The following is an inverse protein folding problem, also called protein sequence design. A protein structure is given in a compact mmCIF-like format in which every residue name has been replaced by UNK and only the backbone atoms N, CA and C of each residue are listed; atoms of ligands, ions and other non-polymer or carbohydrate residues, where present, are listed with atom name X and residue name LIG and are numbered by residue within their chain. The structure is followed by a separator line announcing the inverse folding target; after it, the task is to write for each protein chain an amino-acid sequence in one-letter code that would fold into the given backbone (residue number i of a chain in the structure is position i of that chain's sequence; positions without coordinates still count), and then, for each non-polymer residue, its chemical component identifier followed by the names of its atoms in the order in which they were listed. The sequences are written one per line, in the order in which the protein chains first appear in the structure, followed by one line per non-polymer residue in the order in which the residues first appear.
data_IF_515194927243
#
_entry.id   IF_515194927243
#
_cell.length_a   1.000
_cell.length_b   1.000
_cell.length_c   1.000
_cell.angle_alpha   90.00
_cell.angle_beta   90.00
_cell.angle_gamma   90.00
#
_symmetry.space_group_name_H-M   'P 1'
#
loop_
_entity.id
_entity.type
_entity.pdbx_description
1 polymer ?
#
# COMPACT_ATOMS: atom_id res chain seq x y z
N UNK A 1 39.94 -37.76 -22.09
CA UNK A 1 39.21 -36.22 -22.09
C UNK A 1 38.17 -36.22 -21.58
N UNK A 2 37.66 -36.15 -20.07
CA UNK A 2 38.20 -34.59 -19.64
C UNK A 2 36.23 -34.02 -19.43
N UNK A 3 36.01 -33.22 -17.96
CA UNK A 3 36.66 -33.25 -16.49
C UNK A 3 35.70 -32.76 -15.73
N UNK A 4 35.07 -33.65 -14.59
CA UNK A 4 33.82 -32.90 -13.51
C UNK A 4 35.18 -32.84 -12.34
N UNK A 5 35.30 -31.32 -12.31
CA UNK A 5 36.23 -31.31 -11.14
C UNK A 5 35.24 -30.59 -9.79
N UNK A 6 34.94 -31.57 -8.99
CA UNK A 6 34.61 -31.42 -7.74
C UNK A 6 35.49 -30.70 -6.77
N UNK A 7 34.87 -29.04 -6.43
CA UNK A 7 35.59 -28.12 -5.36
C UNK A 7 35.16 -29.10 -4.28
N UNK A 8 36.08 -29.67 -3.07
CA UNK A 8 35.45 -30.12 -1.95
C UNK A 8 36.72 -28.68 -1.08
N UNK A 9 35.28 -28.30 -0.80
CA UNK A 9 36.22 -27.37 0.53
C UNK A 9 36.46 -27.68 1.58
N UNK A 10 37.49 -27.62 2.34
CA UNK A 10 37.88 -28.32 3.76
C UNK A 10 37.19 -27.37 4.67
N UNK A 11 36.69 -27.26 5.74
CA UNK A 11 37.15 -27.00 6.70
C UNK A 11 38.38 -25.89 7.28
N UNK A 12 38.35 -25.03 7.98
CA UNK A 12 39.76 -24.78 8.44
C UNK A 12 39.51 -24.47 9.94
N UNK A 13 40.06 -24.40 11.03
CA UNK A 13 40.00 -24.50 12.35
C UNK A 13 39.68 -23.29 13.10
N UNK A 14 38.79 -23.45 14.09
CA UNK A 14 38.76 -22.21 15.41
C UNK A 14 40.33 -21.85 15.83
N UNK A 15 40.70 -21.00 16.59
CA UNK A 15 41.70 -20.98 16.86
C UNK A 15 40.86 -19.96 18.20
N UNK A 16 41.46 -20.52 19.22
CA UNK A 16 41.33 -20.48 20.95
C UNK A 16 41.30 -18.51 21.61
N UNK A 17 40.97 -18.34 21.85
CA UNK A 17 41.72 -17.00 22.60
C UNK A 17 42.07 -17.18 24.17
N UNK A 18 43.52 -16.80 24.11
CA UNK A 18 43.95 -17.40 25.43
C UNK A 18 44.60 -16.15 26.03
N UNK A 19 44.49 -16.20 27.31
CA UNK A 19 44.40 -14.67 28.70
C UNK A 19 45.99 -14.54 28.52
N UNK A 20 45.48 -12.81 28.75
CA UNK A 20 46.88 -12.34 29.48
C UNK A 20 48.12 -11.95 29.40
N UNK A 21 48.40 -10.77 29.39
CA UNK A 21 49.64 -9.80 29.82
C UNK A 21 50.39 -8.74 28.83
N UNK A 22 51.15 -8.25 29.30
CA UNK A 22 50.54 -6.85 30.47
C UNK A 22 50.78 -5.31 29.70
N UNK A 23 50.24 -4.96 30.04
CA UNK A 23 50.16 -2.85 29.80
C UNK A 23 51.38 -2.67 29.67
N UNK A 24 51.74 -1.86 28.38
CA UNK A 24 53.08 -1.09 28.67
C UNK A 24 52.97 0.22 28.63
N UNK A 25 53.39 1.22 29.82
CA UNK A 25 52.75 2.57 30.08
C UNK A 25 53.58 3.09 28.71
N UNK A 26 53.33 4.14 27.99
CA UNK A 26 53.57 5.46 26.75
C UNK A 26 52.94 6.57 27.17
N UNK A 27 53.30 7.17 28.34
CA UNK A 27 53.50 8.96 28.39
C UNK A 27 52.96 9.05 27.10
N UNK A 28 52.31 10.04 26.33
CA UNK A 28 52.52 11.32 25.27
C UNK A 28 51.50 12.20 25.71
N UNK A 29 52.35 13.24 25.30
CA UNK A 29 51.55 14.64 25.86
C UNK A 29 50.29 14.94 25.13
N UNK A 30 49.18 15.43 25.59
CA UNK A 30 48.01 16.36 24.99
C UNK A 30 48.23 17.65 24.48
N UNK A 31 48.12 17.70 22.90
CA UNK A 31 48.32 18.23 21.84
C UNK A 31 45.97 18.65 22.66
N UNK A 32 45.96 19.77 22.55
CA UNK A 32 44.93 20.11 22.21
C UNK A 32 44.42 21.00 20.88
N UNK A 33 43.77 20.03 20.15
CA UNK A 33 43.36 20.63 18.74
C UNK A 33 41.98 21.26 19.07
N UNK A 34 41.72 22.52 19.08
CA UNK A 34 40.36 23.53 18.87
C UNK A 34 39.89 23.56 17.83
N UNK A 35 38.93 23.22 17.21
CA UNK A 35 38.15 22.95 16.16
C UNK A 35 37.62 24.32 15.90
N UNK A 36 37.53 25.00 15.17
CA UNK A 36 36.40 25.95 15.06
C UNK A 36 35.03 26.02 14.46
N UNK A 37 34.35 26.77 15.31
CA UNK A 37 32.26 26.63 15.41
C UNK A 37 32.08 26.99 13.94
N UNK A 38 31.40 26.17 13.30
CA UNK A 38 30.64 26.55 11.94
C UNK A 38 28.89 26.36 12.38
N UNK A 39 29.01 26.95 13.11
CA UNK A 39 27.60 26.79 13.33
C UNK A 39 27.05 28.43 13.33
N UNK A 40 26.67 28.61 11.87
CA UNK A 40 25.49 29.96 11.34
C UNK A 40 25.46 29.14 9.93
N UNK A 41 24.79 28.84 9.40
CA UNK A 41 24.26 28.82 8.11
C UNK A 41 22.56 28.02 7.80
N UNK A 42 22.06 27.00 8.60
CA UNK A 42 21.47 26.22 8.65
C UNK A 42 19.93 26.79 8.13
N UNK A 43 19.50 28.07 8.61
CA UNK A 43 18.20 28.60 8.43
C UNK A 43 17.89 29.22 7.43
N UNK A 44 18.90 29.23 6.88
CA UNK A 44 18.44 29.81 4.95
C UNK A 44 18.33 29.18 4.16
N UNK A 45 18.49 27.96 4.29
CA UNK A 45 18.60 26.71 2.80
C UNK A 45 16.98 26.54 3.24
N UNK A 46 16.78 26.24 4.10
CA UNK A 46 15.28 26.02 4.23
C UNK A 46 13.59 26.93 3.25
N UNK A 47 14.59 27.86 2.58
CA UNK A 47 13.49 28.42 2.01
C UNK A 47 13.93 28.69 0.11
N UNK A 48 14.94 27.59 0.05
CA UNK A 48 15.25 27.33 -1.17
C UNK A 48 14.59 26.09 -2.04
N UNK A 49 14.42 25.32 -1.33
CA UNK A 49 14.00 23.86 -1.74
C UNK A 49 12.73 23.26 -1.99
N UNK A 50 11.75 24.72 -2.51
CA UNK A 50 10.12 24.07 -2.63
C UNK A 50 9.34 24.43 -3.97
N UNK A 51 10.37 24.42 -4.60
CA UNK A 51 10.46 24.32 -6.51
C UNK A 51 10.25 23.46 -7.35
N UNK A 52 10.68 22.06 -7.22
CA UNK A 52 10.60 21.47 -7.69
C UNK A 52 10.22 19.58 -7.18
N UNK A 53 9.15 19.15 -7.01
CA UNK A 53 8.77 17.84 -7.27
C UNK A 53 7.70 17.44 -6.49
N UNK A 54 6.92 18.20 -6.14
CA UNK A 54 5.55 18.14 -5.30
C UNK A 54 5.49 19.42 -4.27
N UNK A 55 4.21 20.25 -4.03
CA UNK A 55 4.14 20.77 -3.57
C UNK A 55 4.14 20.33 -1.86
N UNK A 56 4.42 21.44 -0.69
CA UNK A 56 4.32 21.28 0.77
C UNK A 56 2.97 20.25 0.58
N UNK A 57 3.03 19.22 0.74
CA UNK A 57 2.03 18.07 1.88
C UNK A 57 2.05 16.88 0.18
N UNK A 58 2.64 16.83 -0.80
CA UNK A 58 2.22 15.59 -1.61
C UNK A 58 3.13 14.30 -0.85
N UNK A 59 2.24 13.08 -0.65
CA UNK A 59 2.67 12.29 -0.31
C UNK A 59 4.41 10.96 -1.13
N UNK A 60 4.10 11.64 -1.93
CA UNK A 60 5.09 11.22 -3.60
C UNK A 60 6.76 11.96 -3.73
N UNK A 61 7.71 11.69 -3.85
CA UNK A 61 8.43 12.61 -4.25
C UNK A 61 9.28 11.59 -5.62
N UNK A 62 9.97 13.04 -6.50
CA UNK A 62 11.15 11.93 -7.22
C UNK A 62 12.01 11.47 -7.30
N UNK A 63 12.94 10.93 -7.97
CA UNK A 63 14.13 10.44 -7.61
C UNK A 63 15.18 11.37 -7.37
N UNK A 64 14.75 12.89 -8.61
CA UNK A 64 15.64 13.62 -8.12
C UNK A 64 15.72 14.76 -7.42
N UNK A 65 14.32 14.34 -6.49
CA UNK A 65 14.40 15.17 -5.46
C UNK A 65 14.93 14.47 -4.50
N UNK A 66 14.99 13.08 -3.83
CA UNK A 66 15.14 12.25 -3.27
C UNK A 66 16.88 12.50 -3.43
N UNK A 67 17.36 12.08 -4.26
CA UNK A 67 19.22 12.60 -4.63
C UNK A 67 19.51 13.92 -4.22
N UNK A 68 18.81 15.33 -4.34
CA UNK A 68 18.89 16.73 -3.77
C UNK A 68 19.31 16.40 -2.29
N UNK A 69 18.32 15.89 -1.74
CA UNK A 69 18.31 15.62 0.03
C UNK A 69 18.28 14.24 0.74
N UNK A 70 19.72 13.88 0.14
CA UNK A 70 20.03 12.40 0.87
C UNK A 70 20.23 12.20 2.27
N UNK A 71 20.94 14.14 2.35
CA UNK A 71 21.12 14.40 3.88
C UNK A 71 20.75 14.38 4.83
N UNK A 72 19.01 14.89 4.13
CA UNK A 72 18.20 15.28 4.95
C UNK A 72 17.25 14.71 4.83
N UNK A 73 16.95 13.39 4.98
CA UNK A 73 15.84 12.54 5.06
C UNK A 73 16.24 11.21 5.69
N UNK A 74 15.67 10.31 5.73
CA UNK A 74 15.38 8.86 6.81
C UNK A 74 14.75 8.37 5.17
N UNK A 75 15.32 7.12 5.06
CA UNK A 75 15.69 6.31 3.88
C UNK A 75 15.04 4.59 4.07
N UNK A 76 13.64 4.49 3.60
CA UNK A 76 13.50 3.35 3.94
C UNK A 76 13.01 2.46 3.11
N UNK A 77 14.00 1.10 2.32
CA UNK A 77 13.66 0.20 1.42
C UNK A 77 12.62 -1.13 1.99
N UNK A 78 11.70 -0.93 1.20
CA UNK A 78 10.55 -2.10 1.96
C UNK A 78 10.22 -2.85 0.66
N UNK A 79 11.18 -3.10 -0.27
CA UNK A 79 11.63 -4.23 -1.52
C UNK A 79 10.77 -5.89 -1.17
N UNK A 80 10.00 -6.09 -2.06
CA UNK A 80 9.13 -7.76 -1.68
C UNK A 80 8.62 -8.07 -2.46
N UNK A 81 8.09 -8.83 -2.71
CA UNK A 81 7.40 -9.63 -3.63
C UNK A 81 5.94 -10.45 -2.67
N UNK A 82 4.79 -11.03 -3.96
CA UNK A 82 3.80 -11.38 -3.22
C UNK A 82 4.16 -12.49 -4.29
N UNK A 83 4.60 -14.04 -3.41
CA UNK A 83 4.45 -14.86 -4.46
C UNK A 83 3.22 -15.94 -4.46
N UNK A 84 2.44 -16.07 -5.14
CA UNK A 84 0.95 -16.76 -5.51
C UNK A 84 1.17 -18.12 -6.33
N UNK A 85 0.85 -19.04 -5.66
CA UNK A 85 0.60 -20.39 -5.98
C UNK A 85 -0.80 -21.05 -6.27
N UNK A 86 -1.19 -22.05 -7.37
CA UNK A 86 -2.77 -22.41 -7.33
C UNK A 86 -2.68 -23.87 -6.26
N UNK A 87 -3.24 -24.09 -4.75
CA UNK A 87 -3.39 -25.25 -4.11
C UNK A 87 -4.21 -26.04 -4.89
N UNK A 88 -5.33 -25.60 -5.70
CA UNK A 88 -6.27 -26.74 -6.06
C UNK A 88 -7.06 -25.34 -7.22
N UNK A 89 -8.07 -26.37 -8.11
CA UNK A 89 -8.87 -25.60 -8.49
C UNK A 89 -9.36 -24.10 -8.45
N UNK A 90 -9.57 -22.90 -8.19
CA UNK A 90 -9.46 -21.69 -8.28
C UNK A 90 -9.06 -21.90 -6.52
N UNK A 91 -8.19 -22.03 -6.59
CA UNK A 91 -7.79 -21.74 -4.28
C UNK A 91 -6.27 -21.46 -4.68
N UNK A 92 -5.72 -20.37 -4.27
CA UNK A 92 -4.27 -19.92 -4.19
C UNK A 92 -4.15 -19.76 -2.74
N UNK A 93 -2.58 -19.71 -2.55
CA UNK A 93 -1.97 -19.41 -1.20
C UNK A 93 -0.69 -18.65 -1.86
N UNK A 94 -0.58 -17.40 -0.76
CA UNK A 94 0.11 -16.80 -1.02
C UNK A 94 1.42 -16.97 -0.21
N UNK A 95 2.65 -16.81 -0.26
CA UNK A 95 3.89 -16.53 0.51
C UNK A 95 4.15 -14.54 0.17
N UNK A 96 4.41 -13.83 1.12
CA UNK A 96 4.91 -13.01 1.50
C UNK A 96 6.46 -13.18 1.82
N UNK A 97 7.57 -11.79 0.77
CA UNK A 97 8.82 -12.02 1.16
C UNK A 97 9.55 -10.66 0.93
N UNK A 98 9.99 -10.44 2.05
CA UNK A 98 10.46 -9.10 1.92
C UNK A 98 12.11 -9.73 1.29
N UNK A 99 12.71 -8.70 0.38
CA UNK A 99 13.66 -9.31 -0.66
C UNK A 99 14.76 -8.45 0.10
N UNK A 100 15.18 -9.27 1.25
CA UNK A 100 16.84 -8.31 1.96
C UNK A 100 17.95 -8.42 1.22
N UNK A 101 17.52 -9.97 0.56
CA UNK A 101 19.24 -10.04 -0.41
C UNK A 101 19.54 -9.16 -1.66
N UNK A 102 17.81 -8.57 -1.88
CA UNK A 102 17.79 -7.47 -3.23
C UNK A 102 18.42 -6.15 -2.76
N UNK A 103 18.27 -5.60 -1.72
CA UNK A 103 19.38 -4.95 -0.22
C UNK A 103 20.21 -5.40 -0.45
N UNK A 104 20.89 -6.24 0.15
CA UNK A 104 22.40 -6.62 -0.48
C UNK A 104 23.54 -6.11 -1.34
N UNK A 105 22.53 -6.65 -2.39
CA UNK A 105 23.31 -6.31 -3.92
C UNK A 105 23.10 -4.87 -4.28
N UNK A 106 22.30 -4.23 -3.84
CA UNK A 106 22.38 -2.64 -4.04
C UNK A 106 21.02 -1.85 -3.74
N UNK A 107 20.96 -0.77 -3.00
CA UNK A 107 20.41 0.37 -2.63
C UNK A 107 20.89 1.40 -2.87
N UNK A 108 19.83 2.19 -2.19
CA UNK A 108 19.48 3.72 -2.30
C UNK A 108 20.85 4.18 -1.30
N UNK A 109 21.86 5.54 -1.34
CA UNK A 109 22.27 5.52 -0.41
C UNK A 109 22.40 5.67 0.86
N UNK A 110 22.52 5.59 2.40
CA UNK A 110 21.60 5.73 3.32
C UNK A 110 20.65 4.97 3.84
N UNK A 111 19.67 4.28 2.39
CA UNK A 111 18.55 3.30 3.19
C UNK A 111 18.79 2.44 4.17
N UNK A 112 17.78 1.98 5.03
CA UNK A 112 17.62 1.15 6.05
C UNK A 112 16.47 0.29 5.27
N UNK A 113 16.82 -1.01 5.72
CA UNK A 113 16.14 -2.17 5.23
C UNK A 113 14.86 -2.28 6.12
N UNK A 114 13.44 -1.98 5.60
CA UNK A 114 12.24 -2.34 5.85
C UNK A 114 11.57 -3.89 5.96
N UNK A 115 11.74 -5.10 6.66
CA UNK A 115 11.17 -6.20 6.23
C UNK A 115 9.39 -5.75 6.49
N UNK A 116 8.90 -5.69 5.59
CA UNK A 116 7.44 -5.46 5.45
C UNK A 116 6.52 -6.43 6.00
N UNK A 117 6.99 -7.80 6.05
CA UNK A 117 6.87 -9.07 6.75
C UNK A 117 6.71 -9.09 8.12
N UNK A 118 7.76 -8.59 8.88
CA UNK A 118 8.20 -8.36 10.35
C UNK A 118 8.27 -6.83 10.86
N UNK A 119 8.85 -6.25 10.49
CA UNK A 119 8.41 -4.60 11.04
C UNK A 119 7.51 -4.16 10.84
N UNK A 120 6.68 -3.49 12.44
CA UNK A 120 5.64 -3.02 12.92
C UNK A 120 4.68 -4.01 12.03
N UNK A 121 4.56 -4.76 12.12
CA UNK A 121 4.12 -6.25 11.60
C UNK A 121 3.25 -6.87 13.29
N UNK A 122 2.43 -6.72 13.83
CA UNK A 122 1.33 -7.82 15.03
C UNK A 122 1.45 -9.20 14.44
N UNK A 123 2.89 -10.21 14.54
CA UNK A 123 2.90 -11.10 14.37
C UNK A 123 1.58 -12.41 14.64
N UNK A 124 1.13 -11.88 15.76
CA UNK A 124 -0.22 -12.70 16.91
C UNK A 124 -0.98 -13.06 15.51
N UNK A 125 -1.27 -12.31 15.18
CA UNK A 125 -2.51 -12.21 14.33
C UNK A 125 -2.52 -12.76 13.00
N UNK A 126 -4.49 -13.24 12.92
CA UNK A 126 -4.40 -14.49 11.73
C UNK A 126 -3.85 -14.06 10.33
N UNK A 127 -4.06 -12.54 9.83
CA UNK A 127 -3.43 -12.33 8.86
C UNK A 127 -1.58 -11.70 8.85
N UNK A 128 -0.90 -12.57 8.07
CA UNK A 128 0.12 -12.51 7.98
C UNK A 128 1.39 -11.24 7.99
N UNK A 129 0.54 -10.26 7.64
CA UNK A 129 1.11 -8.89 7.18
C UNK A 129 0.24 -7.13 7.86
N UNK A 130 -0.62 -7.87 9.38
CA UNK A 130 -1.18 -7.52 9.61
C UNK A 130 -0.45 -5.96 10.52
N UNK A 131 -1.25 -5.00 10.44
CA UNK A 131 -0.03 -3.91 11.13
C UNK A 131 -0.06 -4.49 12.59
N UNK A 132 0.84 -3.89 13.68
CA UNK A 132 1.02 -3.19 14.72
C UNK A 132 0.22 -2.40 15.31
N UNK A 133 -0.89 -2.21 16.65
CA UNK A 133 -1.97 -1.79 16.51
C UNK A 133 -0.89 -0.83 17.57
N UNK A 134 0.00 -1.17 18.71
CA UNK A 134 0.35 -0.02 19.37
C UNK A 134 1.56 0.71 19.01
N UNK A 135 1.31 2.18 19.72
CA UNK A 135 1.86 2.88 18.75
C UNK A 135 3.44 3.26 19.72
N UNK A 136 3.34 2.86 20.75
CA UNK A 136 4.66 3.03 21.66
C UNK A 136 5.50 1.71 20.91
N UNK A 137 5.55 0.38 20.82
CA UNK A 137 6.32 -0.37 20.03
C UNK A 137 6.61 -0.14 19.05
N UNK A 138 5.48 0.64 17.80
CA UNK A 138 5.80 0.96 16.42
C UNK A 138 7.33 1.96 16.42
N UNK A 139 6.86 2.84 17.54
CA UNK A 139 7.96 3.86 17.69
C UNK A 139 9.44 3.54 18.06
N UNK A 140 9.10 2.75 19.02
CA UNK A 140 10.77 1.59 19.62
C UNK A 140 11.47 1.30 18.36
N UNK A 141 10.61 0.92 17.52
CA UNK A 141 11.09 0.12 16.17
C UNK A 141 11.68 1.03 15.08
N UNK A 142 10.72 2.26 15.26
CA UNK A 142 11.36 3.38 14.52
C UNK A 142 12.75 4.01 14.77
N UNK A 143 12.81 3.96 16.24
CA UNK A 143 14.66 4.59 16.50
C UNK A 143 15.64 3.63 16.72
N UNK A 144 14.86 2.40 16.98
CA UNK A 144 16.28 1.17 16.77
C UNK A 144 16.55 0.66 14.97
N UNK A 145 15.44 1.50 13.94
CA UNK A 145 16.36 1.66 13.16
C UNK A 145 16.84 3.12 12.60
N UNK A 146 17.13 3.80 13.63
CA UNK A 146 17.34 5.06 13.01
C UNK A 146 16.64 6.36 12.53
N UNK A 147 15.01 5.75 12.55
CA UNK A 147 13.82 7.00 12.15
C UNK A 147 13.59 7.27 13.52
N UNK A 148 13.52 9.07 13.52
CA UNK A 148 12.87 9.45 14.23
C UNK A 148 12.00 10.69 13.53
N UNK A 149 11.27 12.06 14.48
CA UNK A 149 10.70 13.04 13.73
C UNK A 149 10.98 14.29 13.11
N UNK A 150 12.52 13.94 13.21
CA UNK A 150 13.18 15.36 12.93
C UNK A 150 13.05 15.28 11.41
N UNK A 151 13.23 14.78 10.89
CA UNK A 151 12.86 14.83 9.51
C UNK A 151 11.87 14.33 8.34
N UNK A 152 11.83 14.16 7.35
CA UNK A 152 10.66 13.29 6.67
C UNK A 152 11.59 11.82 6.19
N UNK A 153 10.43 10.91 6.36
CA UNK A 153 10.86 9.85 5.79
C UNK A 153 10.22 9.62 4.71
N UNK A 154 11.59 8.81 3.65
CA UNK A 154 11.32 8.25 2.26
C UNK A 154 11.92 6.83 2.20
N UNK A 155 9.93 6.10 1.35
CA UNK A 155 10.16 5.06 1.80
C UNK A 155 10.04 4.59 -0.28
N UNK A 156 10.56 3.76 -0.60
CA UNK A 156 10.68 3.46 -1.63
C UNK A 156 10.33 1.83 -1.90
N UNK A 157 10.06 1.23 -3.00
CA UNK A 157 10.42 -0.46 -3.10
C UNK A 157 10.74 -0.83 -4.41
N UNK A 158 10.79 -1.67 -5.10
CA UNK A 158 11.43 -1.63 -6.54
C UNK A 158 10.81 -0.74 -7.50
N UNK A 159 9.60 -0.84 -7.38
CA UNK A 159 9.16 0.66 -8.29
C UNK A 159 7.49 0.75 -8.46
N UNK A 160 6.53 -0.49 -7.86
CA UNK A 160 5.30 -0.40 -7.95
C UNK A 160 4.72 0.56 -7.14
N UNK A 161 5.57 0.60 -6.02
CA UNK A 161 5.19 1.77 -5.00
C UNK A 161 4.06 0.82 -3.71
N UNK A 162 4.04 -0.43 -4.40
CA UNK A 162 2.65 -1.35 -3.55
C UNK A 162 3.39 -1.54 -1.78
N UNK A 163 4.57 -2.16 -2.15
CA UNK A 163 5.19 -2.23 -0.59
C UNK A 163 5.64 -0.94 -0.06
N UNK A 164 5.67 0.29 -0.78
CA UNK A 164 6.27 1.48 -0.48
C UNK A 164 5.04 2.24 0.12
N UNK A 165 3.74 2.39 -0.46
CA UNK A 165 2.74 2.79 0.29
C UNK A 165 2.23 2.00 1.47
N UNK A 166 2.69 0.77 1.55
CA UNK A 166 1.87 -0.19 2.62
C UNK A 166 2.93 0.77 3.66
N UNK A 167 3.93 0.34 4.31
CA UNK A 167 4.77 1.18 4.72
C UNK A 167 4.46 2.48 5.10
N UNK A 168 4.28 3.43 4.40
CA UNK A 168 3.83 4.69 4.08
C UNK A 168 3.08 5.01 5.13
N UNK A 169 1.59 4.37 4.62
CA UNK A 169 0.58 4.27 5.69
C UNK A 169 0.61 4.09 7.02
N UNK A 170 1.44 3.07 6.85
CA UNK A 170 1.63 2.20 8.65
C UNK A 170 2.35 3.96 9.81
N UNK A 171 3.36 3.81 8.95
CA UNK A 171 3.91 5.33 9.81
C UNK A 171 2.72 6.78 9.55
N UNK A 172 2.22 6.86 8.47
CA UNK A 172 0.61 7.81 8.92
C UNK A 172 0.09 7.09 10.15
N UNK A 173 -0.58 6.63 10.14
CA UNK A 173 -1.17 5.87 11.38
C UNK A 173 -0.92 6.02 12.18
N UNK A 174 0.36 5.27 12.80
CA UNK A 174 0.96 5.87 13.93
C UNK A 174 1.67 7.14 13.79
N UNK A 175 1.28 7.94 13.42
CA UNK A 175 1.52 9.88 13.03
C UNK A 175 3.03 10.42 13.18
N UNK A 176 3.76 9.25 12.08
CA UNK A 176 4.78 10.41 12.05
C UNK A 176 4.58 11.51 11.00
N UNK A 177 5.10 12.64 10.90
CA UNK A 177 4.60 14.02 10.57
C UNK A 177 4.95 13.98 9.07
N UNK A 178 6.13 13.60 8.49
CA UNK A 178 6.26 13.53 7.13
C UNK A 178 6.40 12.54 6.38
N UNK A 179 6.03 11.28 6.73
CA UNK A 179 6.57 9.97 5.38
C UNK A 179 5.82 10.73 4.30
N UNK A 180 7.12 9.79 2.96
CA UNK A 180 6.93 10.05 1.51
C UNK A 180 7.28 8.37 0.46
N UNK A 181 6.51 8.62 -0.17
CA UNK A 181 6.81 7.19 -1.16
C UNK A 181 7.77 7.97 -2.26
N UNK A 182 8.52 7.35 -2.95
CA UNK A 182 9.68 7.59 -3.96
C UNK A 182 8.93 6.99 -5.34
N UNK A 183 8.50 8.10 -6.40
CA UNK A 183 7.66 7.46 -7.43
C UNK A 183 9.14 6.33 -7.86
N UNK A 184 8.53 5.70 -8.83
CA UNK A 184 9.31 4.73 -9.44
C UNK A 184 10.40 3.92 -8.65
N UNK A 185 10.56 3.96 -7.40
CA UNK A 185 11.17 3.24 -6.62
C UNK A 185 12.96 2.92 -7.19
N UNK A 186 13.27 1.86 -6.79
CA UNK A 186 14.53 1.39 -7.37
C UNK A 186 15.33 1.18 -8.41
N UNK A 187 14.32 0.33 -9.25
CA UNK A 187 14.21 -0.10 -10.75
C UNK A 187 14.08 1.76 -11.30
N UNK A 188 13.99 3.16 -11.12
CA UNK A 188 14.27 4.21 -11.47
C UNK A 188 15.39 4.78 -11.31
N UNK A 189 15.68 3.98 -9.90
CA UNK A 189 16.62 4.80 -9.22
C UNK A 189 17.91 4.06 -10.23
N UNK A 190 18.35 3.55 -10.29
CA UNK A 190 19.25 2.63 -11.31
C UNK A 190 18.93 3.02 -12.66
N UNK A 191 17.87 3.00 -13.26
CA UNK A 191 18.01 3.25 -14.87
C UNK A 191 18.34 4.57 -15.15
N UNK A 192 18.36 5.53 -13.73
CA UNK A 192 19.17 7.09 -14.13
C UNK A 192 20.66 7.00 -13.75
N UNK A 193 21.11 6.01 -13.36
CA UNK A 193 22.77 5.95 -12.94
C UNK A 193 22.71 6.34 -12.24
N UNK A 194 22.04 6.47 -10.73
CA UNK A 194 22.20 7.17 -9.76
C UNK A 194 23.36 6.36 -8.62
N UNK A 195 23.48 7.00 -7.95
CA UNK A 195 24.92 5.91 -7.07
C UNK A 195 23.75 4.95 -6.25
N UNK A 196 24.76 4.49 -5.94
CA UNK A 196 24.44 3.10 -4.75
C UNK A 196 25.12 2.34 -3.70
N UNK A 197 24.64 2.03 -2.82
CA UNK A 197 25.40 1.38 -1.64
C UNK A 197 25.60 -0.27 -2.01
N UNK A 198 26.09 -1.03 -1.55
CA UNK A 198 26.49 -2.59 -1.81
C UNK A 198 26.86 -2.84 -0.69
N UNK A 199 26.17 -4.41 0.16
CA UNK A 199 26.64 -4.55 1.31
C UNK A 199 26.18 -3.99 2.72
N UNK A 200 25.77 -4.62 3.51
CA UNK A 200 25.86 -3.60 4.80
C UNK A 200 27.41 -4.10 4.65
N UNK A 201 28.28 -2.81 4.81
CA UNK A 201 28.39 -2.43 5.77
C UNK A 201 28.27 -0.82 6.28
N UNK A 202 28.53 -0.21 7.35
CA UNK A 202 28.66 0.97 7.83
C UNK A 202 27.18 1.92 7.80
N UNK A 203 27.39 2.26 9.33
CA UNK A 203 26.44 4.04 9.55
C UNK A 203 25.27 3.84 8.98
N UNK A 204 24.16 2.91 9.49
CA UNK A 204 23.01 3.32 10.26
C UNK A 204 22.73 5.03 10.45
N UNK A 205 22.58 5.82 9.64
CA UNK A 205 22.18 6.78 10.24
C UNK A 205 21.39 7.00 11.56
N UNK A 206 22.10 6.20 12.43
CA UNK A 206 21.85 6.62 13.78
C UNK A 206 21.91 7.71 14.12
N UNK A 207 21.64 8.56 13.49
CA UNK A 207 21.06 9.75 14.57
C UNK A 207 21.85 9.99 15.98
N UNK A 208 22.44 10.71 16.31
CA UNK A 208 22.81 10.39 17.86
C UNK A 208 21.51 11.24 18.51
N UNK A 209 20.45 11.76 17.70
CA UNK A 209 19.37 12.36 17.86
C UNK A 209 18.14 11.59 17.20
N UNK A 210 18.06 10.26 16.86
CA UNK A 210 17.03 9.90 16.79
C UNK A 210 15.82 10.05 17.63
N UNK A 211 15.68 11.25 18.22
CA UNK A 211 14.21 11.06 19.25
C UNK A 211 13.06 10.50 18.67
N UNK A 212 12.21 9.81 19.12
CA UNK A 212 11.02 9.88 18.45
C UNK A 212 10.12 10.81 19.00
N UNK A 213 10.10 11.84 18.69
CA UNK A 213 8.95 12.86 19.44
C UNK A 213 7.87 13.08 19.58
N UNK A 214 6.93 12.33 20.83
CA UNK A 214 5.87 11.87 21.04
C UNK A 214 4.76 13.04 20.50
N UNK A 215 5.51 14.59 21.00
CA UNK A 215 4.74 16.04 20.76
C UNK A 215 4.12 16.12 19.33
N UNK A 216 5.34 15.61 18.40
CA UNK A 216 4.73 15.29 17.26
C UNK A 216 4.33 14.45 16.74
N UNK A 217 4.19 12.97 16.85
CA UNK A 217 3.76 11.95 16.58
C UNK A 217 2.37 12.43 17.00
N UNK A 218 1.43 11.96 16.09
CA UNK A 218 -0.28 12.53 15.93
C UNK A 218 -1.01 11.69 15.29
N UNK A 219 -0.63 10.16 16.00
CA UNK A 219 -1.33 8.78 15.54
C UNK A 219 -2.67 8.94 14.74
N UNK A 220 -3.18 8.56 13.93
CA UNK A 220 -3.99 8.90 12.91
C UNK A 220 -5.09 7.38 12.69
N UNK A 221 -6.03 7.04 13.59
CA UNK A 221 -6.23 5.95 14.09
C UNK A 221 -7.52 5.68 13.23
N UNK A 222 -8.21 7.05 12.97
CA UNK A 222 -9.11 7.45 12.00
C UNK A 222 -8.93 6.89 9.97
N UNK A 223 -7.13 6.54 9.97
CA UNK A 223 -7.14 5.61 8.62
C UNK A 223 -6.84 4.41 9.08
N UNK A 224 -7.30 3.71 9.54
CA UNK A 224 -7.27 2.55 9.67
C UNK A 224 -8.87 1.91 10.17
N UNK A 225 -9.32 1.19 9.76
CA UNK A 225 -10.91 0.23 10.03
C UNK A 225 -10.64 -1.29 10.89
N UNK A 226 -11.38 -1.46 11.58
CA UNK A 226 -11.77 -3.05 11.98
C UNK A 226 -12.86 -3.55 11.12
N UNK A 227 -12.21 -4.89 11.44
CA UNK A 227 -13.64 -5.82 11.18
C UNK A 227 -14.63 -5.44 11.53
N UNK A 228 -14.68 -5.33 13.02
CA UNK A 228 -16.09 -4.71 13.90
C UNK A 228 -16.90 -3.36 13.19
N UNK A 229 -16.08 -3.02 13.07
CA UNK A 229 -15.95 -1.35 12.60
C UNK A 229 -16.69 -1.08 10.67
N UNK A 230 -15.93 -2.20 10.16
CA UNK A 230 -16.65 -2.12 8.91
C UNK A 230 -18.16 -3.33 8.82
N UNK A 231 -18.27 -3.83 9.58
CA UNK A 231 -19.65 -4.30 9.42
C UNK A 231 -20.79 -3.34 9.83
N UNK A 232 -20.58 -2.38 11.28
CA UNK A 232 -21.06 -1.42 11.91
C UNK A 232 -21.50 -0.73 10.48
N UNK A 233 -20.46 -0.09 9.24
CA UNK A 233 -20.64 0.78 8.51
C UNK A 233 -21.62 0.66 7.46
N UNK A 234 -21.93 -1.04 7.03
CA UNK A 234 -22.72 -2.00 5.98
C UNK A 234 -23.96 -1.74 6.53
N UNK A 235 -24.83 -1.84 5.74
CA UNK A 235 -26.41 -1.08 5.95
C UNK A 235 -26.91 -2.24 6.49
N UNK A 236 -27.87 -2.60 7.40
CA UNK A 236 -28.31 -3.84 7.94
C UNK A 236 -29.31 -4.64 6.98
N UNK A 237 -28.54 -6.00 6.51
CA UNK A 237 -29.20 -6.61 5.69
C UNK A 237 -28.00 -6.90 4.32
N UNK A 238 -27.07 -6.57 3.78
CA UNK A 238 -25.72 -6.84 3.26
C UNK A 238 -26.16 -6.96 1.62
N UNK A 239 -27.62 -6.16 1.02
CA UNK A 239 -27.99 -5.88 -0.06
C UNK A 239 -27.50 -4.36 -0.42
N UNK A 240 -26.58 -4.46 -0.97
CA UNK A 240 -26.98 -2.99 -1.80
C UNK A 240 -28.65 -2.99 -2.34
N UNK A 241 -28.88 -1.63 -2.67
CA UNK A 241 -29.92 -0.88 -2.84
C UNK A 241 -30.14 -1.33 -4.38
N UNK A 242 -30.08 -2.55 -4.93
CA UNK A 242 -30.37 -3.01 -6.22
C UNK A 242 -31.09 -2.23 -7.18
N UNK A 243 -31.09 -1.30 -8.30
CA UNK A 243 -32.07 -0.38 -8.81
C UNK A 243 -32.76 -1.17 -9.76
N UNK A 244 -33.95 -1.90 -9.08
CA UNK A 244 -35.02 -2.39 -9.49
C UNK A 244 -36.34 -1.54 -9.57
N UNK A 245 -35.95 -1.01 -11.43
CA UNK A 245 -37.23 -0.69 -11.57
C UNK A 245 -38.84 -1.04 -11.28
N UNK A 246 -39.17 -0.60 -10.43
CA UNK A 246 -41.04 -1.14 -9.87
C UNK A 246 -41.51 0.07 -9.66
N UNK A 247 -42.72 0.47 -10.95
CA UNK A 247 -43.39 1.89 -11.15
C UNK A 247 -44.28 1.59 -9.92
N UNK A 248 -44.54 2.14 -8.75
CA UNK A 248 -45.31 1.70 -7.58
C UNK A 248 -45.31 3.28 -6.87
N UNK A 249 -46.77 4.28 -7.30
CA UNK A 249 -46.78 5.36 -6.17
C UNK A 249 -47.49 4.83 -5.07
N UNK A 250 -46.13 5.87 -4.24
CA UNK A 250 -46.89 6.02 -2.51
C UNK A 250 -46.51 6.85 -2.16
N UNK A 251 -47.48 7.89 -1.79
CA UNK A 251 -46.81 9.03 -0.95
C UNK A 251 -46.98 8.90 0.47
N UNK A 252 -45.77 8.99 1.05
CA UNK A 252 -45.63 8.74 2.73
C UNK A 252 -44.44 8.95 3.15
N UNK A 253 -44.62 10.27 3.90
CA UNK A 253 -43.63 10.95 4.41
C UNK A 253 -43.30 9.77 5.39
N UNK A 254 -42.19 9.95 5.88
CA UNK A 254 -41.29 9.94 7.22
C UNK A 254 -39.65 9.54 7.15
N UNK A 255 -39.46 11.06 8.03
CA UNK A 255 -38.21 10.80 8.79
C UNK A 255 -37.00 10.96 8.00
N UNK A 256 -36.59 12.66 8.19
CA UNK A 256 -35.16 12.66 7.61
C UNK A 256 -34.46 11.76 9.04
N UNK A 257 -33.93 10.86 8.71
CA UNK A 257 -32.55 9.79 9.37
C UNK A 257 -31.47 10.73 9.33
N UNK A 258 -30.71 10.76 10.53
CA UNK A 258 -30.03 11.98 10.69
C UNK A 258 -28.08 11.28 9.60
N UNK A 259 -27.95 12.81 9.32
CA UNK A 259 -27.17 12.21 8.20
C UNK A 259 -25.95 11.85 8.42
N UNK A 260 -25.40 10.12 8.26
CA UNK A 260 -24.32 9.85 8.07
C UNK A 260 -23.48 10.13 6.87
N UNK A 261 -22.45 10.31 6.70
CA UNK A 261 -21.81 10.36 5.39
C UNK A 261 -21.65 9.24 4.65
N UNK A 262 -21.95 9.14 3.58
CA UNK A 262 -22.29 8.00 2.44
C UNK A 262 -20.77 6.35 3.23
N UNK A 263 -20.66 5.73 3.18
CA UNK A 263 -19.43 4.92 3.07
C UNK A 263 -19.44 4.36 1.75
N UNK A 264 -18.23 4.50 0.74
CA UNK A 264 -17.82 3.55 -0.04
C UNK A 264 -16.79 2.31 0.65
N UNK A 265 -17.12 0.73 0.12
CA UNK A 265 -16.19 0.07 0.56
C UNK A 265 -15.88 -0.24 -1.37
N UNK A 266 -13.82 -0.63 -0.96
CA UNK A 266 -13.47 -0.45 -2.46
C UNK A 266 -12.70 -1.51 -2.07
N UNK A 267 -13.12 -2.77 -3.11
CA UNK A 267 -12.17 -3.66 -3.55
C UNK A 267 -10.81 -3.49 -4.21
N UNK A 268 -9.78 -3.57 -3.63
CA UNK A 268 -8.08 -3.29 -4.78
C UNK A 268 -7.88 -4.66 -5.01
N UNK A 269 -8.63 -5.68 -4.94
CA UNK A 269 -8.40 -7.44 -5.40
C UNK A 269 -8.42 -7.75 -7.15
N UNK A 270 -8.20 -8.11 -7.42
CA UNK A 270 -8.46 -8.85 -9.08
C UNK A 270 -9.82 -9.54 -9.65
N UNK A 271 -10.38 -9.43 -10.66
CA UNK A 271 -11.85 -9.61 -11.37
C UNK A 271 -12.41 -10.90 -10.60
N UNK A 272 -11.36 -11.80 -10.66
CA UNK A 272 -11.73 -13.50 -9.77
C UNK A 272 -11.60 -13.88 -8.75
N UNK A 273 -10.94 -12.91 -8.03
CA UNK A 273 -10.57 -12.66 -6.36
C UNK A 273 -11.81 -12.24 -5.98
N UNK A 274 -12.50 -11.06 -6.68
CA UNK A 274 -13.44 -10.08 -6.41
C UNK A 274 -15.12 -10.97 -6.59
N UNK A 275 -14.87 -11.74 -7.72
CA UNK A 275 -16.37 -12.84 -8.06
C UNK A 275 -16.35 -13.74 -6.86
N UNK A 276 -15.36 -14.53 -6.33
CA UNK A 276 -15.13 -15.31 -5.79
C UNK A 276 -14.80 -16.61 -6.34
N UNK A 277 -14.47 -16.57 -7.93
CA UNK A 277 -14.01 -17.60 -8.93
C UNK A 277 -12.58 -17.91 -8.33
N UNK A 278 -11.65 -17.37 -7.83
CA UNK A 278 -10.72 -17.16 -6.98
C UNK A 278 -10.38 -16.92 -6.04
N UNK A 279 -10.18 -18.20 -4.97
CA UNK A 279 -10.26 -17.68 -3.17
C UNK A 279 -8.47 -18.09 -2.67
N UNK A 280 -8.19 -17.25 -1.57
CA UNK A 280 -7.04 -17.39 -0.68
C UNK A 280 -7.07 -18.15 0.40
N UNK A 281 -8.70 -18.06 0.53
CA UNK A 281 -9.43 -18.13 2.28
C UNK A 281 -10.03 -19.37 1.99
N UNK A 282 -10.69 -19.47 3.33
CA UNK A 282 -11.90 -20.70 3.41
C UNK A 282 -13.02 -20.39 1.89
N UNK A 283 -13.46 -19.32 2.12
CA UNK A 283 -14.27 -18.52 0.95
C UNK A 283 -13.72 -17.34 0.43
N UNK A 284 -14.59 -17.87 -0.96
CA UNK A 284 -14.44 -16.92 -2.18
C UNK A 284 -15.16 -15.19 -1.94
N UNK A 285 -15.41 -14.46 -2.65
CA UNK A 285 -16.69 -13.46 -3.27
C UNK A 285 -15.87 -12.21 -1.94
N UNK A 286 -16.72 -11.29 -1.85
CA UNK A 286 -16.57 -9.78 -1.55
C UNK A 286 -16.85 -9.17 -0.02
N UNK A 287 -16.79 -8.48 0.23
CA UNK A 287 -17.53 -7.79 1.55
C UNK A 287 -18.83 -6.92 0.72
N UNK A 288 -20.44 -7.59 0.98
CA UNK A 288 -21.24 -6.80 0.92
C UNK A 288 -21.34 -5.06 0.12
N UNK A 289 -21.62 -5.18 -0.89
CA UNK A 289 -21.50 -3.78 -1.56
C UNK A 289 -20.25 -3.18 -1.82
N UNK A 290 -19.23 -3.62 -1.90
CA UNK A 290 -17.89 -3.35 -2.02
C UNK A 290 -17.66 -3.10 -3.92
N UNK A 291 -17.36 -1.90 -4.00
CA UNK A 291 -17.07 -1.33 -5.32
C UNK A 291 -15.70 -2.61 -6.06
N UNK A 292 -15.37 -2.55 -7.17
CA UNK A 292 -13.99 -3.37 -7.59
C UNK A 292 -13.69 -2.02 -8.39
N UNK A 293 -12.19 -2.48 -7.58
CA UNK A 293 -11.18 -1.01 -8.38
C UNK A 293 -9.47 -1.96 -8.21
N UNK A 294 -9.40 -2.91 -9.01
CA UNK A 294 -8.10 -3.82 -8.78
C UNK A 294 -7.09 -2.54 -8.84
N UNK A 295 -6.23 -2.85 -8.11
CA UNK A 295 -5.08 -2.19 -7.59
C UNK A 295 -4.71 -1.44 -9.14
N UNK A 296 -4.15 -2.66 -10.35
CA UNK A 296 -3.74 -2.56 -11.97
C UNK A 296 -4.23 -1.15 -12.28
N UNK A 297 -5.38 -0.70 -11.82
CA UNK A 297 -6.02 0.52 -12.67
C UNK A 297 -5.36 1.52 -12.36
N UNK A 298 -4.78 1.70 -10.87
CA UNK A 298 -4.41 3.02 -10.46
C UNK A 298 -2.99 3.15 -10.87
N UNK A 299 -2.22 2.19 -11.68
CA UNK A 299 -1.41 2.16 -12.30
C UNK A 299 -1.14 2.24 -13.62
N UNK A 300 -0.08 3.09 -14.34
CA UNK A 300 -0.07 3.74 -15.92
C UNK A 300 0.72 2.03 -16.40
N UNK A 301 0.14 1.45 -17.14
CA UNK A 301 0.41 0.24 -17.79
C UNK A 301 2.07 0.83 -18.39
N UNK A 302 2.51 1.12 -18.84
CA UNK A 302 4.16 1.71 -19.56
C UNK A 302 4.66 1.79 -18.71
N UNK A 303 4.64 2.68 -17.44
CA UNK A 303 5.30 3.13 -16.48
C UNK A 303 5.35 1.75 -14.98
N UNK A 304 4.22 1.21 -15.01
CA UNK A 304 4.08 0.76 -13.68
C UNK A 304 3.69 1.63 -12.32
N UNK A 305 3.61 3.67 -13.04
CA UNK A 305 4.08 4.13 -11.37
C UNK A 305 2.35 4.59 -11.46
N UNK A 306 2.01 5.30 -10.46
CA UNK A 306 0.81 5.85 -9.84
C UNK A 306 0.38 6.52 -11.88
N UNK A 307 -1.18 6.80 -11.75
CA UNK A 307 -1.52 6.86 -12.55
C UNK A 307 -1.30 8.56 -12.41
N UNK A 308 -1.04 10.09 -13.50
CA UNK A 308 -0.99 11.24 -13.53
C UNK A 308 -2.38 11.91 -12.91
N UNK A 309 -1.96 12.28 -11.89
CA UNK A 309 -2.83 13.29 -11.27
C UNK A 309 -4.19 13.64 -11.87
N UNK A 310 -4.56 13.93 -12.88
CA UNK A 310 -5.95 14.23 -14.29
C UNK A 310 -6.41 12.76 -14.71
N UNK A 311 -5.94 11.71 -14.67
CA UNK A 311 -5.91 9.97 -14.95
C UNK A 311 -6.69 10.13 -13.66
N UNK A 312 -5.90 9.70 -12.46
CA UNK A 312 -5.75 9.46 -11.59
C UNK A 312 -7.30 10.01 -10.79
N UNK A 313 -8.01 11.22 -10.68
CA UNK A 313 -8.90 11.92 -10.65
C UNK A 313 -10.20 11.53 -11.33
N UNK A 314 -10.04 11.58 -12.60
CA UNK A 314 -10.94 10.88 -13.08
C UNK A 314 -11.62 9.69 -12.62
N UNK A 315 -10.52 8.87 -12.41
CA UNK A 315 -11.07 7.54 -12.23
C UNK A 315 -11.64 7.22 -10.79
N UNK A 316 -10.99 8.04 -9.89
CA UNK A 316 -11.57 7.96 -8.63
C UNK A 316 -12.85 8.44 -8.56
N UNK A 317 -13.02 9.74 -9.05
CA UNK A 317 -14.71 10.48 -9.21
C UNK A 317 -15.22 9.53 -9.96
N UNK A 318 -15.19 9.13 -11.49
CA UNK A 318 -15.72 7.82 -11.62
C UNK A 318 -15.90 6.83 -11.65
N UNK A 319 -14.98 6.11 -10.45
CA UNK A 319 -15.79 4.82 -9.87
C UNK A 319 -16.23 4.52 -8.39
N UNK A 320 -15.80 5.58 -7.89
CA UNK A 320 -16.27 5.77 -6.42
C UNK A 320 -17.24 6.70 -6.47
N UNK A 321 -17.98 7.69 -7.02
CA UNK A 321 -18.92 8.66 -7.38
C UNK A 321 -18.17 10.04 -6.41
N UNK A 322 -17.24 9.81 -6.08
CA UNK A 322 -16.84 10.96 -4.25
C UNK A 322 -16.19 12.09 -5.54
N UNK A 323 -16.59 13.65 -4.83
CA UNK A 323 -16.43 14.52 -5.58
C UNK A 323 -14.64 15.08 -4.68
N UNK A 324 -13.86 14.62 -5.53
CA UNK A 324 -12.34 15.09 -4.97
C UNK A 324 -12.75 16.72 -5.42
N UNK A 325 -13.04 17.70 -3.97
CA UNK A 325 -13.30 18.83 -3.83
C UNK A 325 -11.96 19.43 -4.40
N UNK A 326 -11.68 20.14 -5.23
CA UNK A 326 -10.69 21.43 -5.56
C UNK A 326 -9.59 21.83 -4.40
N UNK A 327 -8.92 21.61 -3.96
CA UNK A 327 -8.14 22.10 -2.60
C UNK A 327 -7.64 23.56 -3.33
N UNK A 328 -8.56 24.27 -2.08
CA UNK A 328 -7.84 25.53 -2.29
C UNK A 328 -6.71 26.43 -2.21
N UNK A 329 -6.12 26.81 -3.26
CA UNK A 329 -4.97 27.13 -3.36
C UNK A 329 -5.76 28.72 -3.15
N UNK A 330 -5.83 29.40 -2.19
CA UNK A 330 -6.10 30.80 -1.95
C UNK A 330 -4.93 31.78 -2.49
N UNK A 331 -5.39 32.53 -4.08
CA UNK A 331 -4.45 33.32 -5.11
C UNK A 331 -5.47 34.67 -5.07
N UNK A 332 -5.71 35.32 -4.61
CA UNK A 332 -6.57 36.58 -4.83
C UNK A 332 -6.27 36.80 -6.15
N UNK A 333 -6.86 37.54 -6.99
CA UNK A 333 -6.56 38.13 -8.66
C UNK A 333 -7.65 38.10 -9.81
N UNK A 334 -8.42 39.55 -9.44
CA UNK A 334 -8.98 40.24 -10.45
C UNK A 334 -10.07 39.39 -11.41
N UNK A 335 -10.75 40.12 -11.47
CA UNK A 335 -12.28 40.07 -12.62
C UNK A 335 -11.36 40.64 -13.54
N UNK A 336 -11.81 39.70 -14.87
CA UNK A 336 -11.78 39.77 -16.54
C UNK A 336 -13.05 39.51 -16.96
N UNK A 337 -13.95 39.89 -16.99
CA UNK A 337 -15.01 40.05 -18.68
C UNK A 337 -14.61 39.92 -19.74
N UNK A 338 -14.90 38.64 -20.04
CA UNK A 338 -14.66 38.36 -21.60
C UNK A 338 -16.00 37.34 -21.94
N UNK A 339 -16.64 38.13 -22.29
CA UNK A 339 -17.53 37.23 -23.61
C UNK A 339 -16.99 37.00 -24.46
N UNK A 340 -17.52 35.37 -24.84
CA UNK A 340 -17.21 34.38 -25.96
C UNK A 340 -18.01 33.00 -25.95
N UNK A 341 -18.39 33.26 -27.07
CA UNK A 341 -19.38 32.39 -27.75
C UNK A 341 -19.53 30.81 -27.28
N UNK A 342 -20.68 30.15 -27.82
CA UNK A 342 -20.89 28.68 -27.07
C UNK A 342 -20.63 27.73 -28.14
N UNK A 343 -20.05 26.56 -28.21
CA UNK A 343 -20.04 25.75 -28.52
C UNK A 343 -20.46 24.23 -28.10
N UNK A 344 -21.46 23.77 -28.44
CA UNK A 344 -22.20 22.58 -28.18
C UNK A 344 -21.21 21.37 -28.51
N UNK A 345 -20.72 20.30 -27.84
CA UNK A 345 -20.30 19.36 -28.21
C UNK A 345 -21.27 18.00 -27.38
N UNK A 346 -21.85 17.41 -27.46
CA UNK A 346 -22.59 16.75 -26.06
C UNK A 346 -22.05 14.94 -26.77
N UNK A 347 -21.22 14.94 -25.74
CA UNK A 347 -20.53 13.53 -25.60
C UNK A 347 -21.75 12.63 -24.88
N UNK A 348 -21.64 11.36 -25.20
CA UNK A 348 -22.51 10.56 -24.52
C UNK A 348 -22.28 10.53 -22.88
N UNK A 349 -22.77 11.19 -21.70
CA UNK A 349 -22.62 11.29 -20.92
C UNK A 349 -23.01 9.72 -20.20
N UNK A 350 -22.66 8.88 -19.90
CA UNK A 350 -22.82 7.74 -19.04
C UNK A 350 -23.40 7.99 -17.60
N UNK A 351 -23.95 8.23 -16.93
CA UNK A 351 -24.74 8.72 -16.06
C UNK A 351 -24.87 7.59 -15.24
N UNK A 352 -23.61 7.21 -14.38
CA UNK A 352 -23.51 6.22 -13.52
C UNK A 352 -23.37 7.01 -12.20
N UNK A 353 -24.78 6.34 -11.55
CA UNK A 353 -25.21 6.90 -10.14
C UNK A 353 -23.96 6.37 -9.35
N UNK A 354 -23.41 7.79 -9.34
CA UNK A 354 -21.73 7.44 -8.14
C UNK A 354 -22.06 7.28 -6.64
N UNK A 355 -21.59 6.03 -6.34
CA UNK A 355 -22.07 5.17 -4.76
C UNK A 355 -21.42 6.44 -3.50
N UNK A 356 -20.95 7.40 -3.63
CA UNK A 356 -20.30 8.11 -2.64
C UNK A 356 -20.61 9.82 -3.36
N UNK A 357 -21.54 10.04 -2.06
CA UNK A 357 -21.75 11.46 -1.72
C UNK A 357 -20.47 12.39 -2.15
N UNK A 358 -20.53 13.39 -2.03
CA UNK A 358 -19.35 14.73 -1.48
C UNK A 358 -18.91 14.16 -0.21
N UNK A 359 -17.72 13.47 -0.04
CA UNK A 359 -17.25 13.74 1.74
C UNK A 359 -17.34 12.16 2.08
N UNK A 360 -17.89 11.69 1.06
CA UNK A 360 -18.06 10.40 1.52
C UNK A 360 -16.82 9.55 2.08
N UNK A 361 -16.70 8.53 2.98
CA UNK A 361 -16.03 7.49 3.29
C UNK A 361 -15.63 6.87 3.08
N UNK A 362 -14.20 6.60 2.16
CA UNK A 362 -14.32 5.09 1.53
C UNK A 362 -13.38 4.74 2.35
N UNK A 363 -13.50 3.37 2.15
CA UNK A 363 -12.91 1.67 2.81
C UNK A 363 -11.98 1.56 1.78
N UNK A 364 -10.67 1.37 1.78
CA UNK A 364 -9.86 0.15 0.81
C UNK A 364 -9.86 -0.84 1.93
N UNK A 365 -10.03 -2.05 0.61
CA UNK A 365 -9.18 -3.61 1.28
C UNK A 365 -8.71 -4.34 0.63
N UNK A 366 -8.17 -5.30 0.37
CA UNK A 366 -7.30 -6.13 -0.30
C UNK A 366 -7.50 -7.52 0.19
N UNK A 367 -6.40 -8.49 -0.14
CA UNK A 367 -6.49 -9.58 0.25
C UNK A 367 -6.12 -9.64 1.91
N UNK A 368 -4.57 -9.04 2.31
CA UNK A 368 -3.83 -8.85 3.54
C UNK A 368 -3.73 -7.52 3.53
N UNK A 369 -3.95 -5.86 3.15
CA UNK A 369 -3.75 -5.02 3.67
C UNK A 369 -2.95 -4.41 2.79
N UNK A 370 -1.97 -5.07 2.30
CA UNK A 370 -0.96 -4.23 1.31
C UNK A 370 -1.82 -3.80 0.13
N UNK A 371 -1.88 -4.18 -0.92
CA UNK A 371 -2.46 -3.67 -2.30
C UNK A 371 -3.64 -2.40 -2.07
N UNK A 372 -4.24 -2.57 -0.70
CA UNK A 372 -5.59 -1.34 -0.43
C UNK A 372 -4.91 -0.26 -0.27
N UNK A 373 -3.29 0.08 0.13
CA UNK A 373 -2.81 0.81 0.99
C UNK A 373 -2.20 2.26 -0.35
N UNK A 374 -2.02 1.27 -1.94
CA UNK A 374 -2.12 1.97 -3.01
C UNK A 374 -3.07 2.76 -3.58
N UNK A 375 -4.54 2.52 -3.11
CA UNK A 375 -5.75 3.34 -3.22
C UNK A 375 -5.73 5.02 -2.40
N UNK A 376 -5.16 4.41 -0.89
CA UNK A 376 -5.22 5.11 0.02
C UNK A 376 -4.67 6.15 -0.28
N UNK A 377 -3.08 5.59 -0.99
CA UNK A 377 -1.94 6.69 -1.12
C UNK A 377 -2.02 7.92 -2.73
N UNK A 378 -3.15 7.24 -3.57
CA UNK A 378 -3.78 7.71 -4.67
C UNK A 378 -4.97 8.58 -4.15
N UNK A 379 -5.80 8.77 -3.08
CA UNK A 379 -6.72 9.36 -2.65
C UNK A 379 -6.16 10.61 -1.44
N UNK A 380 -5.15 10.31 -0.93
CA UNK A 380 -3.98 11.48 -0.34
C UNK A 380 -3.37 12.07 -1.51
N UNK A 381 -3.22 11.51 -2.15
CA UNK A 381 -2.57 12.39 -2.97
C UNK A 381 -3.24 13.88 -4.15
N UNK A 382 -4.65 12.99 -3.99
CA UNK A 382 -5.25 13.87 -4.88
C UNK A 382 -6.17 14.83 -3.89
N UNK A 383 -5.55 15.18 -2.17
CA UNK A 383 -6.39 16.06 -1.52
C UNK A 383 -7.34 15.35 -0.52
N UNK A 384 -8.18 14.37 -1.12
CA UNK A 384 -8.63 13.63 -0.28
C UNK A 384 -8.14 12.75 1.14
N UNK A 385 -9.56 13.59 2.17
CA UNK A 385 -8.66 12.32 3.23
C UNK A 385 -10.02 11.60 4.34
N UNK A 386 -10.83 11.99 3.80
CA UNK A 386 -12.07 10.53 4.22
C UNK A 386 -12.10 9.15 3.67
N UNK A 387 -10.68 8.57 4.29
CA UNK A 387 -10.72 7.64 3.85
C UNK A 387 -9.76 6.70 4.66
N UNK A 388 -9.77 5.54 4.84
CA UNK A 388 -9.77 4.45 5.84
C UNK A 388 -8.73 2.85 4.99
N UNK A 389 -8.01 2.39 5.30
CA UNK A 389 -7.96 0.50 5.43
C UNK A 389 -8.55 -0.09 6.08
N UNK A 390 -9.05 -1.35 5.95
CA UNK A 390 -9.29 -2.22 6.30
C UNK A 390 -8.26 -3.30 6.21
N UNK A 391 -7.38 -2.68 7.70
CA UNK A 391 -6.42 -4.30 7.11
C UNK A 391 -6.10 -5.40 7.34
N UNK A 392 -7.27 -5.92 7.81
CA UNK A 392 -7.22 -7.51 7.76
C UNK A 392 -7.92 -8.30 6.73
N UNK A 393 -8.46 -7.27 6.06
CA UNK A 393 -8.68 -7.30 4.73
C UNK A 393 -9.81 -8.58 4.76
N UNK A 394 -9.72 -9.14 3.03
CA UNK A 394 -9.99 -10.30 2.58
C UNK A 394 -9.56 -11.43 3.48
N UNK A 395 -8.44 -11.71 4.02
CA UNK A 395 -7.97 -12.98 4.90
C UNK A 395 -8.72 -12.94 6.23
N UNK A 396 -8.70 -11.85 7.04
CA UNK A 396 -9.44 -11.86 8.04
C UNK A 396 -11.11 -12.41 7.65
N UNK A 397 -11.98 -11.32 7.18
CA UNK A 397 -13.20 -11.25 6.85
C UNK A 397 -13.85 -12.17 6.55
N UNK A 398 -13.08 -12.74 5.02
CA UNK A 398 -13.68 -14.46 4.22
C UNK A 398 -13.20 -15.67 5.35
N UNK A 399 -12.47 -15.47 6.44
CA UNK A 399 -12.17 -16.73 7.42
C UNK A 399 -13.16 -16.53 8.46
N UNK A 400 -14.08 -15.26 9.02
CA UNK A 400 -14.73 -15.18 9.93
C UNK A 400 -16.62 -15.51 9.66
N UNK A 401 -17.17 -16.65 9.57
CA UNK A 401 -18.10 -16.79 9.34
C UNK A 401 -19.42 -16.19 9.76
N UNK A 402 -19.40 -15.37 10.64
CA UNK A 402 -20.71 -15.01 11.25
C UNK A 402 -20.88 -12.85 9.74
N UNK A 403 -19.45 -13.12 9.60
CA UNK A 403 -19.32 -12.08 8.47
C UNK A 403 -20.23 -12.30 7.42
N UNK A 404 -21.05 -11.11 6.40
CA UNK A 404 -21.26 -11.60 5.12
C UNK A 404 -20.84 -11.52 4.47
N UNK A 405 -21.33 -12.50 3.24
CA UNK A 405 -20.45 -12.46 1.99
C UNK A 405 -20.86 -12.42 0.81
N UNK A 406 -20.87 -11.52 -0.02
CA UNK A 406 -21.42 -11.28 -1.53
C UNK A 406 -20.20 -12.15 -2.23
N UNK A 407 -20.98 -13.16 -3.08
CA UNK A 407 -20.37 -14.03 -4.28
C UNK A 407 -21.23 -13.49 -5.42
N UNK A 408 -20.69 -13.18 -6.32
CA UNK A 408 -20.89 -12.53 -7.71
C UNK A 408 -21.31 -13.91 -8.45
N UNK A 409 -22.93 -13.95 -8.52
CA UNK A 409 -24.04 -14.35 -9.02
C UNK A 409 -23.84 -15.32 -9.93
N UNK A 410 -23.08 -16.48 -9.98
CA UNK A 410 -23.21 -17.67 -10.96
C UNK A 410 -24.90 -17.68 -11.12
N UNK A 411 -25.19 -17.42 -12.37
CA UNK A 411 -26.30 -17.92 -12.93
C UNK A 411 -26.54 -19.10 -12.27
N UNK A 412 -28.04 -19.22 -11.94
CA UNK A 412 -28.58 -20.56 -11.99
C UNK A 412 -28.62 -21.65 -12.74
N UNK A 413 -27.78 -22.54 -12.72
CA UNK A 413 -27.87 -23.29 -13.39
C UNK A 413 -29.44 -24.03 -13.72
N UNK A 414 -30.22 -23.62 -14.37
CA UNK A 414 -32.06 -24.16 -13.47
C UNK A 414 -31.84 -25.34 -14.27
N UNK A 415 -32.30 -25.64 -13.07
CA UNK A 415 -32.89 -27.46 -13.03
C UNK A 415 -33.18 -27.88 -14.72
N UNK A 416 -33.28 -28.35 -15.22
CA UNK A 416 -33.85 -29.29 -16.23
C UNK A 416 -33.91 -30.91 -15.52
N UNK A 417 -34.25 -31.18 -15.11
CA UNK A 417 -35.07 -32.74 -14.70
C UNK A 417 -35.50 -33.29 -15.94
N UNK A 418 -35.01 -34.40 -16.51
CA UNK A 418 -35.57 -35.00 -17.50
C UNK A 418 -35.04 -36.16 -17.56
N UNK A 419 -36.39 -36.86 -16.42
CA UNK A 419 -36.56 -38.46 -16.22
C UNK A 419 -36.61 -38.89 -17.67
N UNK A 420 -35.93 -39.82 -18.07
CA UNK A 420 -36.61 -40.83 -19.67
C UNK A 420 -35.80 -41.68 -19.99
N UNK A 421 -36.45 -43.06 -19.08
CA UNK A 421 -35.74 -44.37 -19.75
C UNK A 421 -36.05 -44.62 -21.01
N UNK A 422 -35.25 -45.61 -21.46
CA UNK A 422 -35.39 -46.45 -22.69
C UNK A 422 -34.44 -47.08 -23.30
N UNK A 423 -34.75 -48.67 -23.16
CA UNK A 423 -33.58 -49.53 -22.75
C UNK A 423 -33.31 -49.70 -24.77
N UNK A 424 -32.44 -50.36 -24.97
CA UNK A 424 -31.67 -51.24 -26.11
C UNK A 424 -30.61 -51.44 -25.90
N UNK A 425 -30.07 -52.49 -26.38
CA UNK A 425 -29.23 -53.99 -26.82
C UNK A 425 -28.74 -53.50 -27.98
N UNK A 426 -27.54 -53.70 -28.12
CA UNK A 426 -26.74 -54.96 -28.96
C UNK A 426 -25.73 -54.38 -29.99
N UNK A 427 -24.64 -55.46 -30.08
CA UNK A 427 -23.79 -54.96 -31.29
C UNK A 427 -21.94 -55.14 -30.78
N UNK A 428 -21.72 -55.96 -31.11
CA UNK A 428 -20.15 -56.21 -30.57
C UNK A 428 -19.52 -56.35 -31.70
N UNK A 429 -18.07 -56.36 -31.36
CA UNK A 429 -16.85 -55.61 -32.35
C UNK A 429 -15.44 -55.83 -31.77
N UNK A 430 -14.92 -56.78 -31.40
CA UNK A 430 -13.48 -56.31 -30.68
C UNK A 430 -12.57 -55.63 -31.52
N UNK A 431 -11.33 -55.73 -30.88
CA UNK A 431 -9.86 -55.80 -31.52
C UNK A 431 -9.14 -55.97 -30.46
N UNK A 432 -8.29 -56.79 -30.52
CA UNK A 432 -7.12 -56.82 -29.51
C UNK A 432 -5.86 -55.69 -29.39
N UNK A 433 -4.69 -55.92 -28.25
CA UNK A 433 -3.85 -55.64 -27.59
C UNK A 433 -3.01 -55.70 -28.49
N UNK A 434 -2.18 -54.88 -28.45
CA UNK A 434 -0.66 -55.01 -27.86
C UNK A 434 0.13 -53.64 -27.12
#
# INVERSE_FOLDING_TARGET
MASSALCRRSPRPHRAWGESSPLSSCSGSAARLTAPAAARGRATQRARHGAAAGGDGDPIVSTAWLAANLEDVSILDARGRVDTAEVAPGAEKSNYVACYDDYLEGHIPGAVFWDWTRDGVDRSQQVPVQLEGDADTFHALLEAKGVGTDRPVVVYDAGDGMFAARVWWSLLYHGHPSPRVLEGGWEQWKAEGRGSELYEPCTLKLSSATTFDAALARPRPEVRVTAEELAALLPPGGAAAGGGGGSGGGSGGGGAGAGGAAVVVVDTRNAEQYSGQVRRGPRGGRVPGALPLPRRELLDPATGRLLPRPRARALLEGRLGIGLGGGGGGGGGEGGSGSGEGGSSEGPGGSGEGAGGEGARVVAYCNGGVAACTLALALQREGYRNWAVYDGSWNEWGAREELPVEAGGGGQAGGGGQSGGGGGQSGGGGLSER
#
